data_IF_055318619471
#
_entry.id   IF_055318619471
#
_cell.length_a   1.000
_cell.length_b   1.000
_cell.length_c   1.000
_cell.angle_alpha   90.00
_cell.angle_beta   90.00
_cell.angle_gamma   90.00
#
_symmetry.space_group_name_H-M   'P 1'
#
loop_
_entity.id
_entity.type
_entity.pdbx_description
1 polymer ?
#
# COMPACT_ATOMS: atom_id res chain seq x y z
N UNK A 1 -55.88 34.45 76.10
CA UNK A 1 -55.33 35.02 75.00
C UNK A 1 -54.23 34.50 75.13
N UNK A 2 -53.28 33.43 74.38
CA UNK A 2 -51.94 32.94 74.26
C UNK A 2 -50.69 33.39 74.27
N UNK A 3 -49.50 33.31 74.81
CA UNK A 3 -48.61 33.59 75.10
C UNK A 3 -47.80 33.11 73.67
N UNK A 4 -47.18 33.98 73.22
CA UNK A 4 -46.19 33.93 72.02
C UNK A 4 -45.03 32.78 72.68
N UNK A 5 -45.09 31.78 71.22
CA UNK A 5 -43.41 31.40 71.48
C UNK A 5 -42.63 31.76 70.20
N UNK A 6 -41.44 32.32 70.73
CA UNK A 6 -40.46 32.49 69.94
C UNK A 6 -39.69 31.21 69.22
N UNK A 7 -39.83 30.94 67.88
CA UNK A 7 -39.42 29.52 67.71
C UNK A 7 -37.49 29.94 66.86
N UNK A 8 -36.68 29.27 67.56
CA UNK A 8 -35.76 29.23 67.05
C UNK A 8 -35.06 28.28 65.68
N UNK A 9 -34.92 28.70 65.14
CA UNK A 9 -34.24 28.02 63.60
C UNK A 9 -33.10 27.81 64.26
N UNK A 10 -32.85 26.13 63.97
CA UNK A 10 -31.63 25.91 64.01
C UNK A 10 -31.23 25.58 62.72
N UNK A 11 -29.53 25.95 61.89
CA UNK A 11 -29.70 25.79 60.67
C UNK A 11 -28.51 24.91 61.29
N UNK A 12 -28.90 24.01 60.49
CA UNK A 12 -28.20 22.42 60.24
C UNK A 12 -27.23 22.73 59.23
N UNK A 13 -25.92 22.69 59.37
CA UNK A 13 -24.48 22.71 58.29
C UNK A 13 -24.17 21.58 58.33
N UNK A 14 -24.45 20.58 57.14
CA UNK A 14 -24.35 19.16 56.67
C UNK A 14 -22.77 19.62 56.40
N UNK A 15 -21.94 18.68 56.78
CA UNK A 15 -20.28 18.62 56.04
C UNK A 15 -20.57 17.32 55.39
N UNK A 16 -20.42 17.80 54.17
CA UNK A 16 -19.92 17.06 52.88
C UNK A 16 -18.90 16.66 52.84
N UNK A 17 -18.73 15.06 53.42
CA UNK A 17 -17.60 14.08 53.22
C UNK A 17 -17.15 13.83 51.26
N UNK A 18 -16.17 14.40 50.88
CA UNK A 18 -16.13 14.21 49.88
C UNK A 18 -15.68 13.00 49.80
N UNK A 19 -16.10 11.79 49.32
CA UNK A 19 -15.32 10.32 49.16
C UNK A 19 -15.17 10.35 47.97
N UNK A 20 -14.05 10.05 47.43
CA UNK A 20 -13.31 10.17 46.19
C UNK A 20 -13.30 8.45 45.98
N UNK A 21 -14.82 8.35 44.91
CA UNK A 21 -15.12 6.84 44.49
C UNK A 21 -14.22 6.86 43.44
N UNK A 22 -12.83 5.83 43.28
CA UNK A 22 -12.57 5.96 41.95
C UNK A 22 -13.10 5.44 40.94
N UNK A 23 -12.99 6.14 39.84
CA UNK A 23 -13.68 5.35 38.87
C UNK A 23 -13.70 4.00 38.50
N UNK A 24 -14.78 3.12 38.40
CA UNK A 24 -14.56 1.87 37.90
C UNK A 24 -14.02 1.94 36.38
N UNK A 25 -12.65 0.95 36.00
CA UNK A 25 -12.09 0.66 35.26
C UNK A 25 -12.95 -0.47 34.80
N UNK A 26 -13.99 0.16 34.05
CA UNK A 26 -14.79 -0.95 32.57
C UNK A 26 -12.83 -1.46 31.65
N UNK A 27 -13.09 -2.99 32.44
CA UNK A 27 -11.99 -3.58 31.54
C UNK A 27 -12.74 -4.28 30.44
N UNK A 28 -12.25 -3.59 29.64
CA UNK A 28 -12.72 -3.66 27.92
C UNK A 28 -12.08 -5.36 27.66
N UNK A 29 -12.73 -6.12 27.66
CA UNK A 29 -12.58 -8.00 26.80
C UNK A 29 -11.23 -7.60 26.13
N UNK A 30 -10.33 -7.92 26.24
CA UNK A 30 -9.23 -7.71 25.69
C UNK A 30 -9.67 -8.97 24.83
N UNK A 31 -10.03 -9.00 23.30
CA UNK A 31 -9.79 -9.84 22.14
C UNK A 31 -8.08 -10.32 22.15
N UNK A 32 -8.29 -11.66 22.55
CA UNK A 32 -6.87 -12.12 22.83
C UNK A 32 -6.06 -11.81 21.94
N UNK A 33 -4.96 -11.09 21.48
CA UNK A 33 -3.82 -11.18 20.85
C UNK A 33 -3.09 -12.76 21.04
N UNK A 34 -2.30 -12.73 19.98
CA UNK A 34 -1.31 -14.02 19.89
C UNK A 34 -0.91 -13.89 21.02
N UNK A 35 -1.06 -15.18 21.73
CA UNK A 35 -0.43 -15.11 23.36
C UNK A 35 1.26 -14.58 22.83
N UNK A 36 1.62 -13.61 23.78
CA UNK A 36 3.21 -12.98 23.84
C UNK A 36 4.10 -14.60 24.16
N UNK A 37 4.48 -15.03 23.23
CA UNK A 37 5.62 -16.03 22.55
C UNK A 37 6.38 -15.37 23.27
N UNK A 38 6.87 -15.98 24.32
CA UNK A 38 7.95 -15.64 25.26
C UNK A 38 9.41 -15.97 23.92
N UNK A 39 9.25 -16.30 22.71
CA UNK A 39 10.26 -16.18 21.27
C UNK A 39 10.98 -15.21 21.73
N UNK A 40 12.46 -15.54 21.88
CA UNK A 40 14.15 -14.84 22.28
C UNK A 40 14.18 -14.21 20.30
N UNK A 41 12.88 -14.38 19.84
CA UNK A 41 13.16 -13.55 18.36
C UNK A 41 11.84 -12.40 18.22
N UNK A 42 12.08 -11.39 17.69
CA UNK A 42 11.10 -10.56 16.98
C UNK A 42 11.24 -10.32 16.16
N UNK A 43 10.73 -10.20 14.58
CA UNK A 43 10.30 -10.11 13.46
C UNK A 43 9.56 -8.65 13.44
N UNK A 44 9.91 -7.38 12.96
CA UNK A 44 9.64 -6.64 12.05
C UNK A 44 8.84 -6.46 10.90
N UNK A 45 7.81 -6.21 9.72
CA UNK A 45 7.64 -6.52 8.22
C UNK A 45 6.85 -5.13 8.33
N UNK A 46 7.44 -4.48 7.35
CA UNK A 46 7.09 -3.07 6.83
C UNK A 46 7.01 -3.15 4.64
N UNK A 47 6.22 -2.26 4.46
CA UNK A 47 6.07 -2.50 2.97
C UNK A 47 7.31 -1.19 3.03
N UNK A 48 8.11 -0.91 2.11
CA UNK A 48 8.59 0.60 1.41
C UNK A 48 8.06 1.37 0.92
N UNK A 49 6.86 1.06 0.18
CA UNK A 49 5.75 1.75 -0.31
C UNK A 49 4.72 1.86 0.03
N UNK A 50 3.86 3.08 0.40
CA UNK A 50 2.17 2.88 0.22
C UNK A 50 2.01 1.61 -0.52
N UNK A 51 0.35 2.42 -1.14
CA UNK A 51 -0.37 1.60 -2.22
C UNK A 51 0.90 1.41 -3.47
N UNK A 52 0.83 0.71 -3.89
CA UNK A 52 1.73 0.17 -5.51
C UNK A 52 0.59 0.06 -6.16
N UNK A 53 0.54 1.08 -7.34
CA UNK A 53 -0.55 1.19 -7.99
C UNK A 53 0.12 0.22 -9.41
N UNK A 54 -0.77 -0.77 -9.84
CA UNK A 54 -0.21 -1.65 -11.60
C UNK A 54 -1.75 -1.44 -12.63
N UNK A 55 -1.40 -1.61 -13.85
CA UNK A 55 -2.61 -1.42 -14.96
C UNK A 55 -2.96 -2.89 -14.65
N UNK A 56 -4.43 -2.76 -15.22
CA UNK A 56 -5.08 -4.20 -14.61
C UNK A 56 -5.28 -5.03 -16.66
N UNK A 57 -5.01 -4.20 -17.40
CA UNK A 57 -4.39 -4.79 -18.92
C UNK A 57 -3.41 -3.64 -19.19
N UNK A 58 -2.30 -4.93 -19.99
CA UNK A 58 -1.12 -4.79 -20.35
C UNK A 58 -0.70 -4.05 -22.09
N UNK A 59 -2.17 -4.52 -22.85
CA UNK A 59 -2.11 -5.17 -24.12
C UNK A 59 -1.87 -3.03 -24.99
N UNK A 60 -2.31 -2.63 -24.34
CA UNK A 60 -2.04 -1.13 -24.95
C UNK A 60 -0.68 -0.62 -24.25
N UNK A 61 -0.98 -0.03 -23.21
CA UNK A 61 0.37 0.54 -22.80
C UNK A 61 0.21 -0.04 -21.28
N UNK A 62 1.38 1.09 -20.44
CA UNK A 62 2.05 0.04 -19.36
C UNK A 62 2.57 1.04 -18.45
N UNK A 63 1.84 1.62 -17.19
CA UNK A 63 2.11 2.82 -16.10
C UNK A 63 2.95 2.06 -15.28
N UNK A 64 2.36 0.74 -14.76
CA UNK A 64 3.22 0.04 -13.63
C UNK A 64 3.20 -1.57 -13.60
N UNK A 65 3.96 -2.32 -13.54
CA UNK A 65 3.69 -4.00 -13.56
C UNK A 65 3.13 -4.22 -12.36
N UNK A 66 2.75 -5.61 -12.17
CA UNK A 66 2.18 -5.68 -10.58
C UNK A 66 3.50 -6.50 -9.92
N UNK A 67 3.59 -5.17 -8.94
CA UNK A 67 4.73 -5.40 -8.10
C UNK A 67 4.38 -5.27 -6.62
N UNK A 68 5.48 -5.67 -5.36
CA UNK A 68 5.68 -4.85 -4.25
C UNK A 68 7.06 -5.60 -4.00
N UNK A 69 7.39 -4.50 -2.80
CA UNK A 69 8.24 -4.69 -2.06
C UNK A 69 8.13 -5.17 -0.72
N UNK A 70 8.75 -5.91 0.09
CA UNK A 70 8.51 -6.57 1.89
C UNK A 70 9.73 -6.47 2.07
N UNK A 71 9.68 -5.80 3.20
CA UNK A 71 10.87 -5.62 4.27
C UNK A 71 10.70 -6.61 5.90
N UNK A 72 12.07 -6.57 6.16
CA UNK A 72 12.04 -7.50 7.55
C UNK A 72 13.16 -7.72 8.00
N UNK A 73 12.80 -6.64 9.57
CA UNK A 73 13.91 -7.11 10.48
C UNK A 73 14.06 -7.78 11.65
N UNK A 74 15.02 -8.38 11.45
CA UNK A 74 15.09 -9.50 12.82
C UNK A 74 15.75 -8.89 14.32
N UNK A 75 15.09 -8.86 15.21
CA UNK A 75 15.68 -8.31 16.74
C UNK A 75 15.69 -10.08 17.25
N UNK A 76 17.31 -10.29 18.31
CA UNK A 76 17.29 -10.93 18.94
C UNK A 76 16.99 -10.55 20.43
N UNK A 77 16.57 -11.60 21.50
CA UNK A 77 16.05 -10.12 22.60
C UNK A 77 16.84 -11.56 23.82
N UNK A 78 17.71 -12.60 23.56
CA UNK A 78 18.32 -13.58 24.58
C UNK A 78 19.17 -12.84 25.25
N UNK A 79 20.08 -12.01 24.91
CA UNK A 79 21.00 -11.54 26.09
C UNK A 79 20.26 -10.37 27.03
N UNK A 80 21.45 -9.77 27.05
CA UNK A 80 21.06 -8.40 28.32
C UNK A 80 20.68 -7.38 27.46
N UNK A 81 21.43 -7.20 26.07
CA UNK A 81 21.02 -5.97 25.21
C UNK A 81 20.35 -6.64 24.05
N UNK A 82 19.29 -6.33 23.69
CA UNK A 82 19.04 -6.86 22.02
C UNK A 82 19.15 -6.42 21.00
N UNK A 83 19.88 -7.48 20.28
CA UNK A 83 20.32 -7.11 19.23
C UNK A 83 19.78 -7.82 17.71
N UNK A 84 20.28 -6.52 16.51
CA UNK A 84 19.68 -7.16 15.13
C UNK A 84 20.37 -7.81 14.87
N UNK A 85 19.72 -8.81 14.34
CA UNK A 85 20.43 -10.49 13.44
C UNK A 85 20.46 -9.98 12.08
N UNK A 86 21.74 -10.35 11.40
CA UNK A 86 21.92 -9.66 10.31
C UNK A 86 22.37 -11.35 9.19
N UNK A 87 22.66 -12.29 10.25
CA UNK A 87 23.19 -13.85 9.70
C UNK A 87 22.12 -15.03 10.21
N UNK A 88 22.36 -16.36 10.15
CA UNK A 88 22.25 -17.17 10.70
C UNK A 88 20.47 -17.71 11.13
N UNK A 89 19.98 -16.92 10.14
CA UNK A 89 18.42 -17.61 10.09
C UNK A 89 17.81 -17.16 8.80
N UNK A 90 17.08 -17.81 8.20
CA UNK A 90 16.24 -17.39 7.28
C UNK A 90 14.78 -17.04 7.42
N UNK A 91 14.84 -15.89 6.47
CA UNK A 91 13.62 -15.18 6.55
C UNK A 91 12.35 -15.47 5.52
N UNK A 92 11.24 -15.98 5.62
CA UNK A 92 10.66 -16.54 4.92
C UNK A 92 9.38 -15.47 4.46
N UNK A 93 8.67 -15.14 3.23
CA UNK A 93 7.64 -14.53 2.77
C UNK A 93 6.28 -15.42 1.98
N UNK A 94 5.26 -15.01 2.86
CA UNK A 94 3.97 -15.88 1.27
C UNK A 94 2.81 -15.23 1.48
N UNK A 95 1.87 -14.93 0.48
CA UNK A 95 1.11 -14.12 0.49
C UNK A 95 -0.20 -15.00 0.94
N UNK A 96 -0.74 -15.44 2.59
CA UNK A 96 -2.04 -16.25 2.17
C UNK A 96 -3.32 -15.50 1.67
N UNK A 97 -3.66 -16.41 0.56
CA UNK A 97 -4.66 -16.80 -0.12
C UNK A 97 -5.06 -15.68 -1.50
N UNK A 98 -3.20 -15.20 -1.74
CA UNK A 98 -3.14 -15.11 -3.16
C UNK A 98 -1.52 -15.52 -3.56
N UNK A 99 -2.00 -17.04 -4.63
CA UNK A 99 -0.75 -17.77 -4.65
C UNK A 99 -0.97 -17.96 -6.09
N UNK A 100 -2.14 -17.57 -7.01
CA UNK A 100 -1.94 -17.22 -8.44
C UNK A 100 -1.96 -15.95 -8.93
N UNK A 101 -1.22 -14.89 -9.92
CA UNK A 101 -2.24 -13.83 -10.15
C UNK A 101 -1.53 -13.92 -11.73
N UNK A 102 -1.90 -15.66 -12.61
CA UNK A 102 -1.75 -15.22 -13.54
C UNK A 102 -2.82 -14.91 -14.24
N UNK A 103 -4.20 -15.55 -13.76
CA UNK A 103 -5.70 -15.88 -14.35
C UNK A 103 -6.12 -14.24 -14.09
N UNK A 104 -5.37 -13.03 -13.55
CA UNK A 104 -6.07 -12.18 -13.17
C UNK A 104 -5.92 -10.85 -14.06
N UNK A 105 -4.55 -11.01 -14.78
CA UNK A 105 -4.62 -10.39 -15.61
C UNK A 105 -3.64 -10.41 -16.76
N UNK A 106 -3.56 -9.98 -18.17
CA UNK A 106 -2.39 -9.78 -19.56
C UNK A 106 -0.91 -9.87 -19.12
N UNK A 107 -0.24 -9.38 -17.97
CA UNK A 107 1.37 -8.60 -17.67
C UNK A 107 2.03 -9.69 -18.34
N UNK A 108 1.90 -11.31 -18.33
CA UNK A 108 2.81 -11.98 -18.42
C UNK A 108 2.95 -12.17 -19.89
N UNK A 109 1.85 -11.82 -20.90
CA UNK A 109 1.91 -12.13 -22.15
C UNK A 109 2.76 -11.43 -22.83
N UNK A 110 2.33 -10.10 -22.12
CA UNK A 110 2.54 -8.42 -23.04
C UNK A 110 4.31 -8.00 -22.17
N UNK A 111 4.64 -8.62 -20.91
CA UNK A 111 6.24 -8.89 -20.32
C UNK A 111 7.40 -8.34 -21.26
N UNK A 112 7.25 -9.75 -22.37
CA UNK A 112 8.60 -9.48 -23.72
C UNK A 112 8.58 -8.47 -23.98
N UNK A 113 7.53 -7.67 -24.32
CA UNK A 113 7.68 -6.60 -25.40
C UNK A 113 7.76 -5.30 -24.47
N UNK A 114 6.97 -5.55 -23.38
CA UNK A 114 7.17 -4.50 -22.75
C UNK A 114 8.64 -3.95 -21.84
N UNK A 115 9.60 -5.32 -21.67
CA UNK A 115 10.33 -5.17 -20.68
C UNK A 115 11.89 -5.87 -22.16
N UNK A 116 11.52 -5.77 -23.42
CA UNK A 116 12.37 -6.21 -24.10
C UNK A 116 13.16 -7.68 -23.31
N UNK A 117 12.63 -8.20 -22.79
CA UNK A 117 12.66 -9.63 -22.47
C UNK A 117 12.56 -10.60 -23.23
N UNK A 118 12.85 -12.10 -22.93
CA UNK A 118 12.58 -13.39 -23.90
C UNK A 118 11.39 -13.70 -23.68
N UNK A 119 11.13 -13.97 -22.28
CA UNK A 119 10.06 -14.82 -21.77
C UNK A 119 10.31 -14.37 -19.96
N UNK A 120 8.91 -13.87 -19.23
CA UNK A 120 8.69 -14.13 -18.00
C UNK A 120 7.89 -15.09 -17.47
N UNK A 121 8.48 -16.03 -16.66
CA UNK A 121 7.64 -17.14 -16.05
C UNK A 121 6.30 -16.69 -15.22
N UNK A 122 4.87 -17.16 -15.58
CA UNK A 122 3.90 -17.27 -14.72
C UNK A 122 4.57 -16.81 -13.24
N UNK A 123 3.63 -16.33 -12.21
CA UNK A 123 3.61 -15.69 -11.03
C UNK A 123 5.17 -15.64 -10.82
N UNK A 124 6.44 -15.40 -11.73
CA UNK A 124 7.31 -14.93 -10.93
C UNK A 124 7.42 -13.48 -11.59
N UNK A 125 7.91 -12.00 -10.51
CA UNK A 125 8.39 -10.88 -11.15
C UNK A 125 9.21 -10.33 -11.34
N UNK A 126 9.27 -9.71 -11.94
CA UNK A 126 10.74 -9.03 -12.84
C UNK A 126 11.68 -9.11 -11.91
N UNK A 127 12.17 -8.71 -10.68
CA UNK A 127 13.50 -9.68 -10.26
C UNK A 127 13.47 -10.86 -9.63
N UNK A 128 12.52 -11.80 -10.23
CA UNK A 128 12.83 -13.08 -10.28
C UNK A 128 12.09 -13.70 -9.14
N UNK A 129 10.90 -12.65 -8.14
CA UNK A 129 10.59 -13.15 -6.97
C UNK A 129 9.31 -13.78 -7.42
N UNK A 130 8.88 -14.14 -6.59
CA UNK A 130 7.06 -14.72 -6.87
C UNK A 130 6.08 -14.91 -5.61
N UNK A 131 5.05 -15.03 -5.47
CA UNK A 131 3.86 -14.70 -4.64
C UNK A 131 4.73 -15.32 -2.89
N UNK A 132 5.70 -16.31 -2.87
CA UNK A 132 6.14 -16.75 -1.50
C UNK A 132 7.09 -17.07 -1.81
N UNK A 133 8.35 -17.16 -1.02
CA UNK A 133 9.67 -17.46 -1.13
C UNK A 133 10.30 -17.08 0.16
N UNK A 134 11.92 -16.98 -0.11
CA UNK A 134 12.95 -16.07 0.88
C UNK A 134 13.25 -14.74 0.87
N UNK A 135 13.66 -14.03 1.16
CA UNK A 135 13.98 -12.55 1.72
C UNK A 135 15.52 -12.68 1.24
N UNK A 136 16.45 -11.70 1.04
CA UNK A 136 17.25 -11.58 1.15
C UNK A 136 18.21 -10.94 1.92
N UNK A 137 19.09 -11.00 2.36
CA UNK A 137 19.56 -9.83 3.79
C UNK A 137 20.17 -8.65 2.34
N UNK A 138 19.95 -7.40 2.92
CA UNK A 138 20.17 -6.24 2.00
C UNK A 138 21.28 -5.52 2.42
N UNK A 139 22.12 -5.98 3.87
CA UNK A 139 23.08 -5.32 4.17
C UNK A 139 23.18 -3.60 4.99
N UNK A 140 21.78 -3.36 5.15
CA UNK A 140 21.64 -2.25 6.03
C UNK A 140 20.66 -2.69 7.21
N UNK A 141 20.87 -3.85 7.74
CA UNK A 141 20.39 -4.30 9.42
C UNK A 141 19.00 -4.56 8.80
N UNK A 142 18.42 -5.56 7.71
CA UNK A 142 17.09 -6.15 7.57
C UNK A 142 17.39 -6.76 6.44
N UNK A 143 16.32 -7.43 6.05
CA UNK A 143 15.67 -8.46 4.64
C UNK A 143 15.46 -7.49 3.81
N UNK A 144 14.90 -7.78 2.57
CA UNK A 144 13.97 -7.68 1.68
C UNK A 144 13.61 -8.85 0.63
N UNK A 145 12.44 -8.50 0.02
CA UNK A 145 12.07 -9.22 -0.99
C UNK A 145 11.57 -8.31 -2.36
N UNK A 146 12.34 -7.87 -3.40
CA UNK A 146 11.36 -6.63 -4.45
C UNK A 146 10.59 -8.00 -5.35
N UNK A 147 9.72 -7.17 -6.09
CA UNK A 147 8.90 -7.68 -7.33
C UNK A 147 8.17 -8.57 -7.12
N UNK A 148 7.99 -8.54 -5.95
CA UNK A 148 6.55 -9.88 -5.59
C UNK A 148 5.01 -9.60 -6.94
N UNK A 149 5.13 -9.72 -7.89
CA UNK A 149 4.25 -10.16 -8.67
C UNK A 149 2.39 -10.01 -7.95
N UNK A 150 2.34 -9.69 -7.34
CA UNK A 150 0.86 -9.14 -6.51
C UNK A 150 0.03 -8.43 -7.24
N UNK A 151 -1.21 -9.36 -7.19
CA UNK A 151 -2.30 -8.64 -8.05
C UNK A 151 -3.30 -8.34 -6.72
N UNK A 152 -4.19 -7.18 -7.26
CA UNK A 152 -5.10 -6.77 -6.17
C UNK A 152 -6.41 -7.82 -6.31
N UNK A 153 -6.91 -9.36 -6.77
CA UNK A 153 -7.75 -9.86 -6.74
C UNK A 153 -6.92 -11.27 -6.33
N UNK A 154 -7.03 -12.08 -4.89
CA UNK A 154 -7.56 -13.19 -4.45
C UNK A 154 -7.68 -14.61 -5.44
N UNK A 155 -7.24 -16.01 -4.79
CA UNK A 155 -7.27 -16.85 -5.38
C UNK A 155 -9.12 -17.19 -5.28
N UNK A 156 -9.51 -16.60 -4.55
CA UNK A 156 -11.13 -16.69 -4.08
C UNK A 156 -11.75 -15.80 -6.03
N UNK A 157 -11.16 -14.67 -6.32
CA UNK A 157 -11.57 -13.78 -7.18
C UNK A 157 -11.91 -12.54 -6.87
N UNK A 158 -11.84 -12.15 -5.25
CA UNK A 158 -12.29 -11.38 -4.85
C UNK A 158 -11.36 -10.08 -4.83
N UNK A 159 -11.76 -8.90 -4.95
CA UNK A 159 -10.59 -7.58 -4.95
C UNK A 159 -10.32 -6.95 -3.61
N UNK A 160 -9.45 -7.91 -3.20
CA UNK A 160 -8.08 -7.23 -1.99
C UNK A 160 -7.21 -6.61 -2.20
N UNK A 161 -7.17 -5.47 -2.10
CA UNK A 161 -6.24 -4.10 -2.44
C UNK A 161 -5.02 -4.16 -1.04
N UNK A 162 -5.40 -5.03 0.01
CA UNK A 162 -4.72 -4.46 1.49
C UNK A 162 -4.18 -5.79 1.82
N UNK A 163 -4.09 -7.00 1.14
CA UNK A 163 -3.58 -7.92 1.35
C UNK A 163 -2.65 -8.33 2.63
N UNK A 164 -2.80 -9.45 3.85
CA UNK A 164 -1.84 -9.53 4.67
C UNK A 164 -1.00 -10.26 4.18
N UNK A 165 0.84 -10.00 4.12
CA UNK A 165 1.79 -11.06 3.93
C UNK A 165 1.93 -11.69 4.91
N UNK A 166 2.63 -12.92 5.00
CA UNK A 166 3.01 -13.93 6.29
C UNK A 166 4.20 -13.68 6.15
N UNK A 167 4.97 -13.22 7.10
CA UNK A 167 6.69 -13.44 7.40
C UNK A 167 6.93 -14.63 8.41
N UNK A 168 8.09 -15.05 8.20
CA UNK A 168 8.45 -16.22 9.24
C UNK A 168 9.67 -16.39 8.90
N UNK A 169 10.33 -16.12 10.34
CA UNK A 169 11.59 -16.03 10.69
C UNK A 169 12.06 -17.93 11.19
N UNK A 170 12.73 -18.33 10.47
CA UNK A 170 13.47 -19.99 11.31
C UNK A 170 15.09 -19.89 11.25
N UNK A 171 15.28 -20.00 12.59
CA UNK A 171 16.81 -20.32 13.08
C UNK A 171 17.21 -21.75 13.10
N UNK A 172 17.79 -22.33 12.64
CA UNK A 172 18.38 -24.19 12.74
C UNK A 172 16.89 -24.78 12.31
N UNK A 173 16.00 -24.22 11.04
CA UNK A 173 15.29 -24.90 10.70
C UNK A 173 13.92 -24.80 11.39
N UNK A 174 14.08 -24.46 12.73
CA UNK A 174 12.48 -24.07 13.36
C UNK A 174 12.35 -22.73 13.59
N UNK A 175 11.09 -22.55 13.41
CA UNK A 175 10.15 -21.00 13.42
C UNK A 175 10.27 -20.65 14.36
N UNK A 176 11.53 -19.80 14.73
CA UNK A 176 11.48 -18.87 15.84
C UNK A 176 10.53 -17.24 15.67
N UNK A 177 10.43 -17.23 15.09
CA UNK A 177 9.11 -15.51 15.08
C UNK A 177 8.63 -15.66 13.83
N UNK A 178 6.85 -14.91 14.09
CA UNK A 178 6.86 -15.08 12.92
C UNK A 178 5.74 -13.42 12.81
N UNK A 179 5.91 -12.61 11.86
CA UNK A 179 4.61 -11.27 11.89
C UNK A 179 4.00 -11.30 10.17
N UNK A 180 3.09 -10.42 10.38
CA UNK A 180 2.41 -10.08 9.43
C UNK A 180 2.43 -8.31 8.87
N UNK A 181 2.33 -7.90 7.45
CA UNK A 181 2.56 -6.97 7.16
C UNK A 181 1.95 -6.86 5.71
N UNK A 182 1.28 -5.84 5.57
CA UNK A 182 0.41 -5.54 4.73
C UNK A 182 1.81 -5.11 3.09
N UNK A 183 0.90 -5.93 2.04
CA UNK A 183 1.25 -5.70 0.87
C UNK A 183 0.37 -5.05 -0.43
N UNK A 184 -0.10 -4.37 -0.20
CA UNK A 184 -0.68 -3.29 -0.89
C UNK A 184 -0.98 -3.16 -1.84
N UNK A 185 -1.90 -3.35 -2.89
CA UNK A 185 -1.64 -3.45 -4.46
C UNK A 185 -3.12 -2.72 -4.67
N UNK A 186 -3.08 -1.92 -6.06
CA UNK A 186 -4.54 -1.52 -6.52
C UNK A 186 -4.61 -1.36 -8.58
N UNK A 187 -5.63 -1.80 -9.04
CA UNK A 187 -5.22 -1.48 -10.17
C UNK A 187 -6.37 -0.15 -10.13
N UNK A 188 -6.90 0.48 -9.28
CA UNK A 188 -7.33 1.70 -9.31
C UNK A 188 -6.97 3.14 -9.56
N UNK A 189 -7.20 3.04 -11.47
CA UNK A 189 -6.61 4.51 -11.53
C UNK A 189 -7.84 5.25 -12.76
N UNK A 190 -8.65 6.04 -12.54
CA UNK A 190 -10.11 6.25 -13.36
C UNK A 190 -9.43 7.07 -14.51
N UNK A 191 -8.74 7.12 -15.39
CA UNK A 191 -8.63 7.46 -16.66
C UNK A 191 -9.71 7.80 -17.40
N UNK A 192 -10.63 7.31 -17.26
CA UNK A 192 -12.27 6.99 -17.95
C UNK A 192 -12.82 8.09 -17.57
N UNK A 193 -12.63 8.90 -16.46
CA UNK A 193 -13.07 10.23 -15.95
C UNK A 193 -13.05 11.25 -17.11
N UNK A 194 -11.86 11.50 -17.61
CA UNK A 194 -11.52 12.27 -18.37
C UNK A 194 -11.47 11.62 -19.99
N UNK A 195 -10.72 10.60 -19.86
CA UNK A 195 -10.28 9.96 -22.00
C UNK A 195 -11.75 9.21 -21.87
N UNK A 196 -12.50 9.88 -23.03
CA UNK A 196 -13.78 9.04 -23.77
C UNK A 196 -13.47 8.74 -24.77
N UNK A 197 -13.18 7.48 -25.40
CA UNK A 197 -12.89 7.26 -26.18
C UNK A 197 -14.16 7.19 -27.37
N UNK A 198 -13.54 7.25 -29.05
CA UNK A 198 -14.28 6.72 -29.77
C UNK A 198 -15.33 5.80 -29.33
N UNK A 199 -16.55 5.17 -30.39
CA UNK A 199 -16.60 3.93 -30.03
C UNK A 199 -16.24 2.68 -30.78
N UNK A 200 -15.46 1.94 -30.27
CA UNK A 200 -14.66 0.37 -30.52
C UNK A 200 -13.42 0.94 -30.12
N UNK A 201 -12.73 1.76 -29.10
CA UNK A 201 -11.23 2.34 -28.87
C UNK A 201 -11.67 1.63 -27.55
N UNK A 202 -10.11 2.00 -26.84
CA UNK A 202 -10.10 1.55 -25.34
C UNK A 202 -9.54 2.75 -24.86
N UNK A 203 -9.93 3.49 -23.39
CA UNK A 203 -9.51 4.65 -22.74
C UNK A 203 -7.67 4.35 -22.93
N UNK A 204 -7.20 3.47 -22.88
CA UNK A 204 -5.58 3.52 -23.10
C UNK A 204 -5.23 3.92 -24.46
N UNK A 205 -6.19 3.43 -25.71
CA UNK A 205 -6.02 3.74 -26.94
C UNK A 205 -6.39 5.50 -27.50
N UNK A 206 -7.17 5.92 -26.60
CA UNK A 206 -7.29 7.42 -26.19
C UNK A 206 -6.18 7.96 -25.79
N UNK A 207 -5.89 7.52 -24.63
CA UNK A 207 -4.67 8.13 -24.19
C UNK A 207 -3.39 8.20 -25.37
N UNK A 208 -2.93 7.03 -25.74
CA UNK A 208 -1.90 7.45 -26.69
C UNK A 208 -2.23 7.96 -27.90
N UNK A 209 -2.96 8.53 -28.32
CA UNK A 209 -3.61 9.23 -29.90
C UNK A 209 -3.40 10.65 -29.02
N UNK A 210 -3.84 11.44 -28.12
CA UNK A 210 -4.18 12.39 -27.58
C UNK A 210 -2.44 12.83 -26.87
N UNK A 211 -1.62 11.40 -26.83
CA UNK A 211 -0.08 11.66 -26.82
C UNK A 211 0.54 11.86 -28.19
N UNK A 212 0.34 10.89 -28.88
CA UNK A 212 0.47 11.37 -30.28
C UNK A 212 0.45 12.52 -31.19
N UNK A 213 -0.58 13.25 -30.75
CA UNK A 213 -1.12 14.48 -31.28
C UNK A 213 -0.60 15.76 -30.30
N UNK A 214 -0.45 15.53 -29.58
CA UNK A 214 -0.26 16.54 -28.34
C UNK A 214 1.36 16.81 -28.38
N UNK A 215 2.35 15.67 -28.86
CA UNK A 215 3.88 15.44 -28.13
C UNK A 215 4.50 15.13 -29.85
N UNK A 216 3.80 15.16 -31.15
CA UNK A 216 4.20 14.61 -32.14
C UNK A 216 5.39 12.91 -31.80
N UNK A 217 4.04 12.58 -31.41
CA UNK A 217 4.73 10.75 -31.14
C UNK A 217 3.82 10.10 -32.14
N UNK A 218 4.22 8.31 -32.33
CA UNK A 218 4.08 7.85 -33.23
C UNK A 218 3.50 6.09 -31.65
N UNK A 219 2.77 6.79 -30.99
CA UNK A 219 3.07 5.44 -29.69
C UNK A 219 2.01 4.47 -30.18
N UNK A 220 0.72 5.02 -30.89
CA UNK A 220 -0.28 4.27 -31.23
C UNK A 220 0.07 2.86 -32.20
N UNK A 221 1.31 2.87 -33.02
CA UNK A 221 1.91 2.26 -33.76
C UNK A 221 2.92 1.38 -33.41
N UNK A 222 3.34 1.74 -31.83
CA UNK A 222 4.35 1.06 -31.04
C UNK A 222 3.30 -0.22 -30.01
N UNK A 223 2.38 -0.12 -29.73
CA UNK A 223 1.76 -0.77 -28.38
C UNK A 223 2.07 -2.20 -28.50
N UNK A 224 2.50 -2.93 -27.35
CA UNK A 224 1.99 -2.10 -25.74
C UNK A 224 3.22 -1.54 -25.60
N UNK A 225 3.16 -0.11 -25.00
CA UNK A 225 4.29 1.43 -24.83
C UNK A 225 4.40 1.45 -23.39
N UNK A 226 5.36 0.95 -22.77
CA UNK A 226 6.12 0.94 -21.66
C UNK A 226 6.02 2.64 -21.25
N UNK A 227 5.32 3.30 -20.87
CA UNK A 227 5.34 4.76 -20.29
C UNK A 227 6.63 5.23 -19.69
N UNK A 228 7.35 4.12 -18.70
CA UNK A 228 8.46 4.47 -18.20
C UNK A 228 10.08 4.24 -19.19
N UNK A 229 9.73 3.42 -20.59
CA UNK A 229 11.03 3.76 -21.19
C UNK A 229 11.32 5.04 -21.96
N UNK A 230 10.45 6.01 -21.60
CA UNK A 230 10.56 7.71 -22.16
C UNK A 230 10.76 8.88 -20.81
N UNK A 231 9.46 8.27 -19.70
CA UNK A 231 9.66 9.05 -18.90
C UNK A 231 10.11 8.34 -17.53
N UNK A 232 11.05 8.73 -16.58
CA UNK A 232 11.67 8.29 -15.31
C UNK A 232 10.76 8.13 -14.55
N UNK A 233 10.70 6.63 -14.02
CA UNK A 233 10.07 6.01 -12.71
C UNK A 233 10.72 5.95 -11.76
N UNK A 234 10.99 6.26 -10.72
CA UNK A 234 11.40 5.98 -9.72
C UNK A 234 11.32 4.68 -9.12
N UNK A 235 9.40 4.18 -8.82
CA UNK A 235 9.71 2.58 -8.53
C UNK A 235 9.67 1.29 -9.31
N UNK A 236 10.21 1.64 -10.76
CA UNK A 236 10.68 0.88 -11.84
C UNK A 236 12.11 1.14 -11.92
N UNK A 237 12.86 1.94 -11.21
CA UNK A 237 14.14 2.34 -11.47
C UNK A 237 14.41 2.96 -12.78
N UNK A 238 13.89 3.66 -13.85
CA UNK A 238 13.44 3.99 -14.92
C UNK A 238 14.13 5.35 -14.71
N UNK A 239 15.10 5.41 -15.48
CA UNK A 239 15.66 6.64 -15.58
C UNK A 239 15.35 8.21 -16.85
N UNK A 240 14.23 7.16 -17.88
CA UNK A 240 13.70 7.89 -18.80
C UNK A 240 14.57 8.32 -19.85
N UNK A 241 14.10 9.24 -20.76
CA UNK A 241 14.69 10.07 -21.65
C UNK A 241 15.33 11.31 -21.20
N UNK A 242 16.68 12.03 -22.12
CA UNK A 242 16.98 13.06 -21.47
C UNK A 242 16.13 14.20 -22.23
N UNK A 243 15.58 15.27 -21.59
CA UNK A 243 14.50 16.79 -21.93
C UNK A 243 13.44 15.71 -21.44
N UNK A 244 13.07 14.48 -20.83
CA UNK A 244 11.83 14.06 -20.93
C UNK A 244 11.27 14.27 -19.84
N UNK A 245 9.96 15.02 -18.60
CA UNK A 245 10.03 14.92 -17.40
C UNK A 245 9.57 13.39 -16.84
N UNK A 246 10.00 13.34 -16.14
CA UNK A 246 9.40 12.01 -14.98
C UNK A 246 7.89 11.67 -15.05
N UNK A 247 7.57 10.57 -14.96
CA UNK A 247 6.25 10.55 -15.29
C UNK A 247 5.30 11.17 -14.52
N UNK A 248 5.11 10.54 -13.61
CA UNK A 248 4.90 11.92 -12.15
C UNK A 248 5.06 13.12 -12.50
N UNK A 249 5.61 14.18 -12.76
CA UNK A 249 5.58 15.17 -13.32
C UNK A 249 4.90 15.90 -14.72
N UNK A 250 4.98 14.97 -15.51
CA UNK A 250 4.40 14.95 -17.24
C UNK A 250 2.63 14.53 -16.50
N UNK A 251 2.56 13.56 -15.63
CA UNK A 251 0.90 13.66 -15.20
C UNK A 251 0.31 14.72 -14.61
N UNK A 252 1.08 15.39 -13.69
CA UNK A 252 0.58 16.67 -12.69
C UNK A 252 0.49 17.49 -13.58
N UNK A 253 1.64 17.92 -14.61
CA UNK A 253 1.22 18.85 -15.66
C UNK A 253 0.20 19.18 -16.41
N UNK A 254 0.25 17.61 -17.28
CA UNK A 254 -0.88 17.56 -18.07
C UNK A 254 -2.21 18.03 -17.30
N UNK A 255 -2.25 17.66 -16.24
CA UNK A 255 -3.53 17.16 -15.67
C UNK A 255 -3.99 18.27 -14.88
N UNK A 256 -3.61 19.17 -13.93
CA UNK A 256 -3.72 19.71 -12.94
C UNK A 256 -4.65 20.86 -13.20
N UNK A 257 -5.01 20.96 -14.34
CA UNK A 257 -5.82 22.04 -14.81
C UNK A 257 -7.03 21.76 -15.03
N UNK A 258 -7.26 20.66 -15.32
CA UNK A 258 -8.50 19.62 -15.54
C UNK A 258 -9.22 19.42 -14.15
N UNK A 259 -8.21 19.06 -13.39
CA UNK A 259 -8.53 18.13 -12.26
C UNK A 259 -10.22 18.97 -11.42
N UNK A 260 -10.54 20.44 -11.60
CA UNK A 260 -11.68 21.22 -11.43
C UNK A 260 -12.63 20.73 -12.11
N UNK A 261 -13.06 19.65 -12.54
CA UNK A 261 -14.02 19.38 -13.41
C UNK A 261 -14.44 17.93 -13.05
N UNK A 262 -13.63 17.40 -12.24
CA UNK A 262 -13.96 16.01 -12.05
C UNK A 262 -14.32 16.33 -10.06
N UNK A 263 -15.90 15.51 -10.10
CA UNK A 263 -16.27 15.52 -9.11
C UNK A 263 -16.47 14.45 -8.12
N UNK A 264 -15.19 14.78 -7.49
CA UNK A 264 -15.26 13.23 -6.29
C UNK A 264 -14.78 14.09 -5.07
N UNK A 265 -15.05 13.42 -3.88
CA UNK A 265 -14.55 13.94 -2.13
C UNK A 265 -12.80 14.65 -1.80
N UNK A 266 -12.16 13.40 -2.43
CA UNK A 266 -10.52 13.79 -2.84
C UNK A 266 -10.28 14.02 -4.30
N UNK A 267 -9.77 14.69 -5.15
CA UNK A 267 -9.95 14.86 -6.53
C UNK A 267 -8.68 14.08 -6.78
N UNK A 268 -7.37 13.87 -6.13
CA UNK A 268 -6.47 12.97 -6.38
C UNK A 268 -6.79 11.26 -6.36
N UNK A 269 -8.08 11.04 -6.33
CA UNK A 269 -8.84 9.72 -5.99
C UNK A 269 -8.89 9.73 -8.13
N UNK A 270 -8.42 10.44 -8.82
CA UNK A 270 -9.17 10.24 -10.14
C UNK A 270 -7.74 9.54 -10.74
N UNK A 271 -6.73 9.71 -10.46
CA UNK A 271 -5.35 9.34 -10.51
C UNK A 271 -4.66 8.34 -10.03
N UNK A 272 -5.18 8.48 -8.56
CA UNK A 272 -4.43 7.65 -7.58
C UNK A 272 -5.39 6.65 -7.07
N UNK A 273 -4.98 4.99 -6.34
CA UNK A 273 -6.33 4.52 -6.14
C UNK A 273 -7.14 4.84 -4.82
N UNK A 274 -8.51 5.07 -4.62
CA UNK A 274 -8.79 5.88 -3.87
C UNK A 274 -10.82 5.77 -3.61
N UNK A 275 -11.14 5.65 -4.89
CA UNK A 275 -12.74 5.57 -5.19
C UNK A 275 -13.45 4.37 -4.04
N UNK A 276 -13.08 3.38 -4.86
CA UNK A 276 -13.19 2.34 -3.37
C UNK A 276 -12.15 2.10 -2.95
N UNK A 277 -10.48 2.05 -2.78
CA UNK A 277 -9.56 1.60 -2.45
C UNK A 277 -9.11 2.34 -1.03
N UNK A 278 -9.35 4.42 -1.41
CA UNK A 278 -8.99 5.05 -0.12
C UNK A 278 -8.03 4.73 0.30
N UNK A 279 -6.46 4.40 -0.83
CA UNK A 279 -5.25 4.71 -0.61
C UNK A 279 -4.66 5.97 0.49
N UNK A 280 -5.22 6.65 0.79
CA UNK A 280 -5.26 7.48 1.50
C UNK A 280 -5.65 7.11 2.97
N UNK A 281 -5.19 6.39 3.88
CA UNK A 281 -5.88 5.38 4.78
C UNK A 281 -5.06 5.40 6.45
N UNK A 282 -4.11 6.43 6.91
CA UNK A 282 -3.94 6.79 8.03
C UNK A 282 -3.64 7.61 8.78
N UNK A 283 -2.92 7.69 9.89
CA UNK A 283 -2.68 8.85 10.62
C UNK A 283 -3.06 9.96 10.59
N UNK A 284 -2.45 10.26 8.83
CA UNK A 284 -2.80 11.62 7.72
C UNK A 284 -4.40 11.18 7.83
N UNK A 285 -5.20 11.04 7.33
CA UNK A 285 -6.39 10.70 7.44
C UNK A 285 -7.15 10.89 8.94
N UNK A 286 -7.05 9.97 9.87
CA UNK A 286 -7.38 10.29 11.33
C UNK A 286 -7.39 11.95 11.81
N UNK A 287 -5.90 12.83 11.27
CA UNK A 287 -5.45 13.82 11.62
C UNK A 287 -6.23 15.45 10.60
N UNK A 288 -6.79 14.68 10.01
CA UNK A 288 -7.78 15.20 8.79
C UNK A 288 -6.94 15.85 8.45
N UNK A 289 -6.04 15.18 7.63
CA UNK A 289 -4.85 15.90 6.71
C UNK A 289 -5.15 15.19 5.36
N UNK A 290 -5.01 15.57 4.43
CA UNK A 290 -5.25 15.25 2.86
C UNK A 290 -3.77 15.53 2.15
N UNK A 291 -4.32 14.98 0.99
CA UNK A 291 -2.96 14.98 -0.13
C UNK A 291 -2.34 16.80 -0.49
N UNK A 292 -3.15 17.31 -0.44
CA UNK A 292 -3.02 18.78 -0.29
C UNK A 292 -2.42 19.95 0.92
N UNK A 293 -2.82 19.25 1.80
CA UNK A 293 -2.14 19.63 2.79
C UNK A 293 -0.67 19.41 3.09
N UNK A 294 0.03 18.69 2.67
CA UNK A 294 1.53 18.51 1.92
C UNK A 294 1.97 18.58 0.39
N UNK A 295 1.04 17.91 -0.59
CA UNK A 295 1.65 18.16 -1.62
C UNK A 295 1.26 19.31 -2.59
N UNK A 296 0.42 20.47 -1.76
CA UNK A 296 -0.41 21.71 -2.54
C UNK A 296 -0.74 21.59 -3.38
N UNK A 297 -1.08 22.47 -4.12
CA UNK A 297 -1.33 22.71 -5.95
C UNK A 297 0.03 23.05 -6.59
#
# INVERSE_FOLDING_TARGET
MPKKRVVVTILSIFLLVLVFTGCPTDSVPGGGGPGVSSSKYVVLGYNDLGMHCMNQDFSTLMILPPYNTLHAQVIERRGEEPRIVQSGVTVQYSIPGNTDSTDDTNFWDFAPALFNIASLPANIGLTGNGLSGTMTPTGDNDWSVTGIPITPIDDQGNENAYQLSSIVVKSAGQQVAATQAVVPVSWEISCDLCHVPNTGETVDMDILRDHDRLHSTHLVDSTPVMCGSCHAQAPLGTTGSPGVPSLSHAMHSAHASRMSAVSLEVNCYACHPGVRTQCLRDVHLAHGKDCYDCHGT
#
